data_IF_097666263512
#
_entry.id   IF_097666263512
#
_cell.length_a   1.000
_cell.length_b   1.000
_cell.length_c   1.000
_cell.angle_alpha   90.00
_cell.angle_beta   90.00
_cell.angle_gamma   90.00
#
_symmetry.space_group_name_H-M   'P 1'
#
loop_
_entity.id
_entity.type
_entity.pdbx_description
1 polymer ?
#
# COMPACT_ATOMS: atom_id res chain seq x y z
N UNK A 1 25.34 3.89 4.60
CA UNK A 1 24.62 3.55 3.30
C UNK A 1 23.01 3.47 4.37
N UNK A 2 21.88 3.61 3.10
CA UNK A 2 20.18 2.99 3.51
C UNK A 2 20.08 1.75 2.47
N UNK A 3 19.72 0.96 2.84
CA UNK A 3 18.57 -0.06 2.26
C UNK A 3 17.32 0.36 2.52
N UNK A 4 16.55 -0.02 1.15
CA UNK A 4 15.31 -0.32 1.26
C UNK A 4 14.48 -1.31 2.16
N UNK A 5 13.56 -1.43 2.75
CA UNK A 5 12.87 -2.65 2.90
C UNK A 5 12.36 -3.44 1.88
N UNK A 6 12.00 -4.90 2.47
CA UNK A 6 11.68 -6.14 1.46
C UNK A 6 10.47 -5.80 1.08
N UNK A 7 9.91 -6.21 -0.02
CA UNK A 7 8.33 -5.86 -1.26
C UNK A 7 7.80 -6.13 0.29
N UNK A 8 6.92 -6.04 0.02
CA UNK A 8 5.51 -5.98 0.82
C UNK A 8 4.30 -6.45 0.12
N UNK A 9 4.34 -7.66 -0.45
CA UNK A 9 3.64 -8.05 -2.08
C UNK A 9 3.44 -9.98 -1.44
N UNK A 10 1.72 -10.04 -2.08
CA UNK A 10 1.46 -11.15 -2.32
C UNK A 10 0.72 -11.78 -4.06
N UNK A 11 0.63 -12.51 -4.49
CA UNK A 11 0.59 -13.54 -5.94
C UNK A 11 -0.67 -12.69 -6.13
N UNK A 12 -1.46 -12.09 -5.73
CA UNK A 12 -2.71 -11.26 -5.69
C UNK A 12 -2.91 -9.77 -5.45
N UNK A 13 -1.64 -9.74 -5.74
CA UNK A 13 -1.12 -8.18 -5.78
C UNK A 13 -1.65 -7.31 -7.06
N UNK A 14 -2.67 -6.71 -6.29
CA UNK A 14 -3.00 -5.56 -8.13
C UNK A 14 -2.50 -4.05 -8.24
N UNK A 15 -2.75 -3.83 -7.57
CA UNK A 15 -1.82 -2.38 -7.38
C UNK A 15 -0.08 -3.04 -6.23
N UNK A 16 0.74 -1.93 -6.90
CA UNK A 16 2.09 -1.63 -6.54
C UNK A 16 2.66 -0.29 -5.99
N UNK A 17 2.35 -0.17 -4.76
CA UNK A 17 2.68 1.43 -4.42
C UNK A 17 4.30 1.55 -4.26
N UNK A 18 4.73 2.44 -5.31
CA UNK A 18 6.39 2.34 -5.13
C UNK A 18 6.73 3.84 -4.20
N UNK A 19 7.59 3.85 -2.81
CA UNK A 19 8.09 4.79 -2.41
C UNK A 19 9.81 4.88 -3.38
N UNK A 20 10.30 6.10 -2.91
CA UNK A 20 11.89 6.15 -3.26
C UNK A 20 12.73 5.02 -2.67
N UNK A 21 13.03 5.72 -1.18
CA UNK A 21 13.58 5.18 -0.16
C UNK A 21 13.31 5.23 0.79
N UNK A 22 13.57 4.84 2.42
CA UNK A 22 12.61 4.77 3.61
C UNK A 22 13.42 6.28 4.22
N UNK A 23 12.48 6.60 4.51
CA UNK A 23 12.98 8.14 5.60
C UNK A 23 13.24 7.47 6.68
N UNK A 24 14.37 8.49 7.68
CA UNK A 24 15.12 8.11 8.67
C UNK A 24 14.45 7.76 9.52
N UNK A 25 13.04 8.10 9.59
CA UNK A 25 11.99 7.55 10.73
C UNK A 25 11.53 6.14 10.54
N UNK A 26 11.38 6.37 8.86
CA UNK A 26 11.15 4.30 8.72
C UNK A 26 12.38 3.36 8.84
N UNK A 27 13.48 3.94 8.98
CA UNK A 27 14.62 2.81 8.86
C UNK A 27 15.01 3.16 10.64
N UNK A 28 14.71 3.81 11.66
CA UNK A 28 14.89 3.73 12.84
C UNK A 28 13.75 2.69 13.42
N UNK A 29 12.64 2.97 12.90
CA UNK A 29 11.37 1.99 13.17
C UNK A 29 11.11 0.69 12.60
N UNK A 30 12.12 0.71 11.67
CA UNK A 30 11.90 -0.95 10.24
C UNK A 30 10.39 -0.60 9.86
N UNK A 31 9.83 0.30 9.89
CA UNK A 31 8.26 0.47 8.79
C UNK A 31 8.32 1.31 8.09
N UNK A 32 7.21 0.88 7.07
CA UNK A 32 7.15 1.59 5.89
C UNK A 32 6.33 3.37 6.24
N UNK A 33 6.76 4.43 6.01
CA UNK A 33 6.17 5.80 6.05
C UNK A 33 5.73 5.78 7.92
N UNK A 34 6.75 5.44 8.83
CA UNK A 34 6.79 5.42 10.07
C UNK A 34 6.47 6.75 10.62
N UNK A 35 7.05 8.10 9.84
CA UNK A 35 6.96 9.29 10.03
C UNK A 35 5.64 10.00 10.54
N UNK A 36 5.08 10.47 11.58
CA UNK A 36 3.81 10.68 12.54
C UNK A 36 2.69 11.71 11.02
N UNK A 37 3.43 12.74 10.51
CA UNK A 37 3.12 13.76 9.52
C UNK A 37 3.30 13.18 8.16
N UNK A 38 3.48 11.69 8.12
CA UNK A 38 3.41 11.09 6.77
C UNK A 38 1.66 10.86 6.39
N UNK A 39 1.68 11.30 5.23
CA UNK A 39 0.05 11.61 4.82
C UNK A 39 -0.45 9.97 4.26
N UNK A 40 1.02 9.23 4.12
CA UNK A 40 0.32 7.80 3.58
C UNK A 40 -1.16 6.85 3.56
N UNK A 41 -0.70 6.69 5.14
CA UNK A 41 -1.66 5.80 6.02
C UNK A 41 -2.99 6.46 6.01
N UNK A 42 -3.17 7.66 5.81
CA UNK A 42 -4.39 8.48 5.24
C UNK A 42 -5.18 8.06 4.18
N UNK A 43 -4.09 8.60 3.06
CA UNK A 43 -4.68 8.72 1.85
C UNK A 43 -4.68 7.07 1.37
N UNK A 44 -4.02 6.12 2.02
CA UNK A 44 -4.25 4.47 1.81
C UNK A 44 -5.46 3.88 2.33
N UNK A 45 -6.07 4.55 3.57
CA UNK A 45 -6.99 4.46 4.21
C UNK A 45 -8.60 5.17 3.15
N UNK A 46 -8.41 6.11 2.30
CA UNK A 46 -9.03 6.33 1.51
C UNK A 46 -9.39 5.91 0.51
N UNK A 47 -8.17 4.75 -0.20
CA UNK A 47 -7.53 4.17 -1.53
C UNK A 47 -8.60 2.79 -1.01
N UNK A 48 -8.51 2.26 0.15
CA UNK A 48 -9.00 0.81 0.25
C UNK A 48 -10.65 0.95 0.85
N UNK A 49 -10.99 2.41 1.59
CA UNK A 49 -11.85 2.38 2.08
C UNK A 49 -11.94 1.39 3.22
N UNK A 50 -10.90 1.68 4.11
CA UNK A 50 -10.36 1.01 5.45
C UNK A 50 -9.97 2.07 6.37
N UNK A 51 -10.27 2.42 7.10
CA UNK A 51 -9.39 3.39 8.60
C UNK A 51 -8.62 1.94 8.97
N UNK A 52 -6.91 2.86 8.32
CA UNK A 52 -5.73 2.36 8.27
C UNK A 52 -4.94 2.61 9.59
N UNK A 53 -5.62 3.58 9.74
CA UNK A 53 -4.53 4.99 10.58
C UNK A 53 -4.63 4.38 11.95
N UNK A 54 -5.81 4.13 13.22
CA UNK A 54 -5.46 3.47 14.26
C UNK A 54 -5.03 1.78 14.28
N UNK A 55 -4.55 1.15 13.54
CA UNK A 55 -4.30 -0.45 13.55
C UNK A 55 -2.95 -0.16 14.01
N UNK A 56 -2.29 -1.24 14.32
CA UNK A 56 -0.76 -1.38 14.55
C UNK A 56 -0.46 -1.18 13.30
N UNK A 57 1.04 -1.32 12.98
CA UNK A 57 1.66 -1.49 11.77
C UNK A 57 1.53 -2.60 10.97
N UNK A 58 1.73 -3.60 11.32
CA UNK A 58 1.63 -5.17 10.94
C UNK A 58 0.05 -5.61 10.56
N UNK A 59 -0.69 -5.12 11.18
CA UNK A 59 -2.19 -4.94 10.75
C UNK A 59 -2.60 -4.23 9.58
N UNK A 60 -2.31 -3.06 9.52
CA UNK A 60 -1.86 -2.25 8.35
C UNK A 60 -1.63 -2.80 7.12
N UNK A 61 -0.41 -3.39 7.48
CA UNK A 61 0.33 -4.13 5.92
C UNK A 61 -0.84 -5.61 5.83
N UNK A 62 -1.57 -6.11 6.78
CA UNK A 62 -2.17 -7.25 6.65
C UNK A 62 -3.36 -6.72 5.72
N UNK A 63 -3.94 -5.24 6.28
CA UNK A 63 -5.16 -5.01 5.67
C UNK A 63 -5.11 -4.19 4.10
N UNK A 64 -3.76 -3.72 3.89
CA UNK A 64 -3.02 -3.46 2.59
C UNK A 64 -3.13 -4.53 1.59
N UNK A 65 -2.47 -5.92 1.97
CA UNK A 65 -2.18 -6.86 1.47
C UNK A 65 -3.36 -7.74 0.85
N UNK A 66 -4.73 -7.84 2.16
CA UNK A 66 -6.29 -8.15 1.76
C UNK A 66 -7.22 -7.47 0.86
N UNK A 67 -6.47 -5.84 0.51
CA UNK A 67 -7.02 -5.20 -0.53
C UNK A 67 -6.51 -5.34 -1.92
N UNK A 68 -5.49 -6.28 -2.03
CA UNK A 68 -4.49 -6.40 -3.25
C UNK A 68 -3.33 -5.02 -3.04
N UNK A 69 -3.23 -4.26 -1.88
CA UNK A 69 -2.12 -3.45 -2.53
C UNK A 69 -0.70 -4.07 -2.16
N UNK A 70 0.46 -4.08 -2.87
CA UNK A 70 1.48 -3.96 -2.34
C UNK A 70 2.53 -2.85 -2.08
N UNK A 71 3.51 -2.74 -1.51
CA UNK A 71 4.45 -1.67 -1.16
C UNK A 71 6.06 -2.28 -1.72
N UNK A 72 6.70 -1.06 -1.61
CA UNK A 72 7.93 -1.37 -2.16
C UNK A 72 8.82 0.00 -2.80
N UNK A 73 9.85 -0.10 -2.56
CA UNK A 73 10.80 1.57 -2.88
C UNK A 73 11.80 1.44 -4.40
N UNK A 74 11.46 2.03 -5.02
CA UNK A 74 12.25 2.13 -6.24
C UNK A 74 14.30 2.22 -6.14
N UNK A 75 14.42 1.97 -5.19
CA UNK A 75 15.89 2.51 -4.42
C UNK A 75 16.21 1.30 -3.82
N UNK A 76 16.85 0.14 -4.50
CA UNK A 76 17.95 -0.42 -3.32
C UNK A 76 18.56 0.00 -2.17
N UNK A 77 19.65 0.53 -2.63
CA UNK A 77 20.46 1.25 -1.92
C UNK A 77 21.14 2.57 -2.33
N UNK A 78 20.82 3.71 -1.03
CA UNK A 78 21.92 5.19 -1.49
C UNK A 78 22.41 5.52 -0.25
N UNK A 79 22.81 6.60 -0.34
CA UNK A 79 23.77 7.31 0.80
C UNK A 79 22.68 8.68 0.59
N UNK A 80 22.52 9.04 1.71
CA UNK A 80 21.06 10.03 1.76
C UNK A 80 21.68 10.88 3.04
N UNK A 81 22.12 12.29 2.93
CA UNK A 81 21.70 13.18 4.04
C UNK A 81 20.09 13.57 4.63
N UNK A 82 19.92 13.34 5.51
CA UNK A 82 18.66 14.31 6.21
C UNK A 82 17.63 12.72 5.61
N UNK A 83 16.38 13.66 5.43
CA UNK A 83 14.63 13.25 4.94
C UNK A 83 14.27 13.51 3.41
N UNK A 84 15.37 14.52 2.65
CA UNK A 84 15.07 14.83 1.31
C UNK A 84 15.07 13.84 0.14
N UNK A 85 14.30 13.41 -0.38
CA UNK A 85 14.34 12.62 -1.72
C UNK A 85 15.77 13.53 -2.43
N UNK A 86 15.56 14.71 -2.77
CA UNK A 86 16.29 15.56 -3.91
C UNK A 86 18.19 15.05 -3.33
N UNK A 87 18.47 14.75 -2.14
CA UNK A 87 19.50 14.35 -0.93
C UNK A 87 19.94 12.77 -1.11
N UNK A 88 19.35 11.92 -2.44
CA UNK A 88 19.62 10.87 -2.40
C UNK A 88 20.84 10.33 -3.72
N UNK A 89 21.46 9.89 -3.09
CA UNK A 89 22.76 9.60 -3.97
C UNK A 89 22.36 7.67 -4.13
N UNK A 90 22.03 7.77 -5.11
CA UNK A 90 22.00 6.29 -5.65
C UNK A 90 22.57 5.62 -5.99
N UNK A 91 23.19 4.51 -5.30
CA UNK A 91 24.10 3.28 -5.57
C UNK A 91 23.59 2.23 -6.62
N UNK A 92 22.54 1.61 -5.87
CA UNK A 92 21.60 0.52 -6.90
C UNK A 92 20.05 0.77 -6.64
N UNK A 93 19.22 0.61 -7.94
CA UNK A 93 18.01 0.66 -8.23
C UNK A 93 17.82 -1.05 -7.76
N UNK A 94 16.12 -0.70 -7.37
CA UNK A 94 15.55 -2.14 -6.90
C UNK A 94 14.76 -2.71 -8.18
N UNK A 95 15.07 -3.85 -8.26
CA UNK A 95 15.00 -4.91 -9.60
C UNK A 95 13.37 -4.64 -9.50
N UNK A 96 12.70 -4.02 -10.25
CA UNK A 96 11.02 -3.36 -10.29
C UNK A 96 10.37 -4.62 -11.51
N UNK A 97 11.54 -5.09 -12.52
CA UNK A 97 11.00 -5.69 -13.68
C UNK A 97 10.96 -7.00 -13.14
N UNK A 98 11.49 -7.83 -12.53
CA UNK A 98 11.83 -9.26 -11.57
C UNK A 98 10.49 -8.90 -10.74
N UNK A 99 10.47 -8.38 -9.61
CA UNK A 99 9.15 -8.34 -8.79
C UNK A 99 8.00 -7.89 -9.56
N UNK A 100 8.13 -7.76 -10.90
CA UNK A 100 6.57 -7.34 -11.10
C UNK A 100 6.17 -8.58 -12.44
N UNK A 101 7.24 -9.09 -12.20
CA UNK A 101 6.98 -10.28 -13.36
C UNK A 101 6.65 -11.50 -12.61
N UNK A 102 6.77 -11.68 -10.67
CA UNK A 102 6.23 -12.49 -9.66
C UNK A 102 4.75 -12.16 -9.63
N UNK A 103 4.22 -10.95 -9.76
CA UNK A 103 2.87 -10.75 -9.60
C UNK A 103 1.80 -10.78 -10.52
N UNK A 104 1.42 -12.02 -11.00
CA UNK A 104 0.70 -12.31 -11.87
C UNK A 104 -0.70 -11.63 -12.24
N UNK A 105 -1.45 -10.81 -10.84
CA UNK A 105 -2.30 -9.97 -11.26
C UNK A 105 -2.36 -8.42 -11.11
N UNK A 106 -0.86 -8.41 -11.14
CA UNK A 106 -0.89 -7.06 -10.81
C UNK A 106 -1.01 -6.13 -12.01
N UNK A 107 -2.11 -5.35 -12.23
CA UNK A 107 -2.88 -4.05 -12.94
C UNK A 107 -1.92 -2.83 -12.88
N UNK A 108 -1.54 -2.15 -11.78
CA UNK A 108 -1.46 -0.64 -11.70
C UNK A 108 0.10 -0.72 -10.81
N UNK A 109 0.91 0.06 -11.33
CA UNK A 109 2.11 0.48 -10.40
C UNK A 109 1.86 1.90 -10.03
N UNK A 110 2.29 2.90 -9.00
CA UNK A 110 1.84 3.53 -8.64
C UNK A 110 3.56 4.36 -7.89
N UNK A 111 3.19 5.33 -8.73
CA UNK A 111 5.33 6.12 -8.03
C UNK A 111 4.65 7.31 -6.57
N UNK A 112 5.34 7.07 -5.62
CA UNK A 112 4.91 8.04 -4.45
C UNK A 112 5.62 9.21 -4.27
N UNK A 113 5.52 10.43 -5.44
CA UNK A 113 6.33 11.23 -5.49
C UNK A 113 7.09 11.50 -6.84
N UNK A 114 7.78 12.45 -7.21
CA UNK A 114 8.38 12.31 -8.54
C UNK A 114 10.01 11.93 -8.70
N UNK A 115 10.45 11.66 -7.42
CA UNK A 115 11.69 11.01 -7.12
C UNK A 115 11.40 9.34 -7.63
N UNK A 116 10.37 8.96 -7.33
CA UNK A 116 10.17 7.17 -7.14
C UNK A 116 9.89 7.01 -8.83
N UNK A 117 8.78 8.08 -9.19
CA UNK A 117 8.80 7.99 -10.52
C UNK A 117 10.17 8.24 -11.73
N UNK A 118 10.58 8.95 -11.32
CA UNK A 118 12.38 9.31 -12.01
C UNK A 118 12.93 7.77 -12.10
N UNK A 119 13.20 7.54 -11.13
CA UNK A 119 14.20 6.02 -10.91
C UNK A 119 12.93 4.72 -10.97
N UNK A 120 11.83 4.90 -11.06
CA UNK A 120 11.30 3.21 -10.91
C UNK A 120 10.73 3.48 -12.42
N UNK A 121 10.22 4.42 -13.51
CA UNK A 121 10.03 4.36 -14.94
C UNK A 121 10.73 3.76 -16.18
N UNK A 122 12.02 3.82 -16.04
CA UNK A 122 12.99 3.49 -17.04
C UNK A 122 12.96 2.00 -16.55
N UNK A 123 12.99 1.36 -14.97
CA UNK A 123 12.87 -0.79 -15.19
C UNK A 123 11.88 -0.77 -15.83
N UNK A 124 10.77 -0.41 -15.65
CA UNK A 124 9.35 -0.99 -16.43
C UNK A 124 9.24 -0.83 -17.76
N UNK A 125 10.19 -1.42 -18.52
CA UNK A 125 9.83 -1.61 -19.88
C UNK A 125 8.75 -1.20 -20.44
N UNK A 126 8.53 -1.42 -22.16
CA UNK A 126 7.48 -0.33 -22.73
C UNK A 126 6.34 -1.75 -22.63
N UNK A 127 5.04 -0.52 -22.78
CA UNK A 127 3.95 -2.06 -22.72
C UNK A 127 4.23 -3.40 -23.78
N UNK A 128 2.92 -4.41 -23.82
CA UNK A 128 1.97 -4.41 -22.41
C UNK A 128 2.52 -4.60 -20.81
N UNK A 129 2.40 -3.82 -19.99
CA UNK A 129 2.44 -3.74 -18.32
C UNK A 129 1.22 -3.41 -17.75
N UNK A 130 1.57 -3.27 -16.64
CA UNK A 130 0.80 -2.50 -15.66
C UNK A 130 0.76 -1.26 -16.01
N UNK A 131 -0.39 -0.31 -15.21
CA UNK A 131 -0.74 1.28 -15.79
C UNK A 131 0.45 1.78 -14.78
N UNK A 132 1.08 2.51 -15.12
CA UNK A 132 2.01 3.80 -14.53
C UNK A 132 1.21 5.07 -13.76
N UNK A 133 1.32 4.94 -13.22
CA UNK A 133 0.98 6.00 -12.12
C UNK A 133 1.52 7.43 -11.39
N UNK A 134 1.56 8.45 -11.86
CA UNK A 134 2.61 8.86 -10.93
C UNK A 134 1.74 9.79 -9.82
N UNK A 135 1.77 10.35 -8.70
CA UNK A 135 1.06 10.46 -7.67
C UNK A 135 2.01 11.60 -7.15
N UNK A 136 1.01 12.94 -6.38
CA UNK A 136 1.88 13.53 -5.84
C UNK A 136 2.43 13.12 -3.88
N UNK A 137 3.14 12.94 -3.87
CA UNK A 137 4.29 12.25 -2.62
C UNK A 137 3.25 12.93 -1.46
N UNK A 138 3.38 11.57 -0.61
CA UNK A 138 2.62 11.74 0.62
C UNK A 138 3.54 12.11 1.61
N UNK A 139 4.87 12.74 1.91
CA UNK A 139 5.53 12.77 2.34
C UNK A 139 5.67 14.47 2.86
N UNK A 140 5.54 15.16 4.17
CA UNK A 140 5.49 16.00 4.71
C UNK A 140 6.55 16.98 4.24
N UNK A 141 7.69 17.20 3.80
CA UNK A 141 8.53 17.77 2.32
C UNK A 141 7.65 18.17 1.51
N UNK A 142 6.59 17.19 0.38
CA UNK A 142 6.03 17.68 -0.50
C UNK A 142 4.51 18.73 -0.07
N UNK A 143 4.98 20.04 0.65
CA UNK A 143 3.86 20.70 1.08
C UNK A 143 3.16 21.89 -0.15
N UNK A 144 3.69 21.51 -1.49
CA UNK A 144 2.87 22.31 -2.33
C UNK A 144 1.44 21.55 -2.69
N UNK A 145 0.86 20.39 -2.41
CA UNK A 145 -0.56 20.37 -2.52
C UNK A 145 -1.37 20.16 -0.96
N UNK A 146 -2.46 20.74 -0.97
CA UNK A 146 -3.11 20.29 0.28
C UNK A 146 -3.51 18.38 0.63
N UNK A 147 -4.15 18.50 1.78
CA UNK A 147 -3.96 16.91 1.73
C UNK A 147 -5.55 16.27 0.79
N UNK A 148 -6.70 16.89 0.66
CA UNK A 148 -7.32 17.14 -0.52
C UNK A 148 -7.02 16.75 -1.73
N UNK A 149 -6.33 17.61 -2.65
CA UNK A 149 -5.40 17.60 -3.58
C UNK A 149 -5.03 16.31 -4.02
N UNK A 150 -4.13 15.66 -2.90
CA UNK A 150 -3.58 14.51 -2.75
C UNK A 150 -4.79 13.68 -3.22
N UNK A 151 -5.88 13.93 -1.89
CA UNK A 151 -6.04 12.46 -1.80
C UNK A 151 -7.31 12.49 -3.38
N UNK A 152 -7.74 13.23 -3.54
CA UNK A 152 -8.35 13.31 -4.92
C UNK A 152 -7.59 12.22 -6.02
N UNK A 153 -6.53 12.67 -6.31
CA UNK A 153 -5.37 12.13 -7.01
C UNK A 153 -5.30 10.93 -6.74
N UNK A 154 -4.65 10.40 -5.56
CA UNK A 154 -4.27 9.00 -4.56
C UNK A 154 -6.11 7.77 -5.36
N UNK A 155 -7.18 8.45 -4.87
CA UNK A 155 -8.61 7.86 -5.50
C UNK A 155 -8.88 7.21 -6.59
N UNK A 156 -7.30 7.42 -7.47
CA UNK A 156 -7.80 6.81 -8.87
C UNK A 156 -7.51 5.71 -8.98
N UNK A 157 -6.59 5.35 -7.39
CA UNK A 157 -6.05 4.24 -7.64
C UNK A 157 -6.84 2.82 -6.84
N UNK A 158 -7.57 3.38 -6.96
CA UNK A 158 -9.34 2.48 -6.15
C UNK A 158 -9.67 1.85 -7.08
N UNK A 159 -10.22 2.32 -8.50
CA UNK A 159 -10.55 1.49 -9.71
C UNK A 159 -9.41 0.33 -10.11
N UNK A 160 -7.91 0.22 -9.53
CA UNK A 160 -7.62 -1.27 -9.64
C UNK A 160 -7.63 -2.24 -8.65
N UNK A 161 -8.37 -1.94 -7.64
CA UNK A 161 -8.31 -2.91 -6.36
C UNK A 161 -9.37 -4.14 -6.81
N UNK A 162 -10.13 -3.78 -7.51
CA UNK A 162 -11.36 -4.40 -7.72
C UNK A 162 -12.40 -4.30 -6.53
N UNK A 163 -13.61 -4.52 -6.72
CA UNK A 163 -14.63 -4.70 -6.08
C UNK A 163 -14.52 -5.80 -5.04
N UNK A 164 -14.40 -4.99 -3.31
CA UNK A 164 -14.58 -5.77 -2.44
C UNK A 164 -15.85 -6.92 -2.43
N UNK A 165 -15.69 -7.92 -2.64
CA UNK A 165 -16.52 -8.87 -2.41
C UNK A 165 -16.91 -8.81 -0.73
N UNK A 166 -17.91 -7.80 -0.92
CA UNK A 166 -18.80 -7.82 1.02
C UNK A 166 -18.88 -9.19 1.46
N UNK A 167 -17.69 -9.19 2.38
CA UNK A 167 -18.33 -10.48 3.27
C UNK A 167 -19.61 -9.89 3.94
N UNK A 168 -20.67 -10.56 3.71
CA UNK A 168 -21.74 -10.50 4.37
C UNK A 168 -21.83 -11.70 5.06
N UNK A 169 -21.59 -10.75 6.56
CA UNK A 169 -21.77 -12.16 7.58
C UNK A 169 -23.07 -12.56 7.44
N UNK A 170 -22.95 -14.06 7.13
CA UNK A 170 -23.98 -15.03 7.26
C UNK A 170 -24.06 -15.19 9.00
N UNK A 171 -25.62 -14.30 9.35
CA UNK A 171 -26.16 -14.58 10.75
C UNK A 171 -26.56 -15.77 10.56
N UNK A 172 -25.95 -16.42 11.51
CA UNK A 172 -26.27 -17.83 12.12
C UNK A 172 -27.87 -17.72 13.03
N UNK A 173 -28.57 -18.23 12.15
CA UNK A 173 -30.31 -18.61 12.75
C UNK A 173 -30.06 -19.18 13.64
N UNK A 174 -29.94 -19.17 14.96
CA UNK A 174 -30.28 -20.05 15.77
C UNK A 174 -31.62 -20.65 15.81
N UNK A 175 -31.57 -21.68 15.33
CA UNK A 175 -33.09 -22.93 15.29
C UNK A 175 -33.32 -22.37 16.73
N UNK A 176 -34.26 -22.04 17.36
CA UNK A 176 -35.21 -22.91 18.78
C UNK A 176 -35.81 -24.15 18.53
N UNK A 177 -35.38 -24.79 19.43
CA UNK A 177 -35.60 -25.86 20.15
C UNK A 177 -36.71 -25.62 20.73
N UNK A 178 -37.80 -25.77 20.17
CA UNK A 178 -39.56 -25.93 20.96
C UNK A 178 -39.11 -27.58 21.54
N UNK A 179 -39.10 -27.89 23.23
CA UNK A 179 -39.25 -28.95 23.76
C UNK A 179 -41.00 -29.01 24.35
N UNK A 180 -41.35 -29.88 23.54
CA UNK A 180 -42.67 -30.50 23.32
C UNK A 180 -42.73 -31.18 25.03
N UNK A 181 -43.73 -30.69 25.70
CA UNK A 181 -43.79 -31.91 26.79
C UNK A 181 -44.42 -32.63 26.30
N UNK A 182 -44.10 -33.69 27.49
CA UNK A 182 -44.73 -34.70 27.79
C UNK A 182 -45.24 -35.01 29.12
N UNK A 183 -47.42 -35.22 28.77
CA UNK A 183 -48.30 -35.22 29.65
C UNK A 183 -47.98 -36.66 30.25
N UNK A 184 -47.72 -37.04 31.48
CA UNK A 184 -48.17 -38.46 32.37
C UNK A 184 -49.73 -38.39 32.91
N UNK A 185 -50.08 -39.10 32.25
CA UNK A 185 -51.53 -39.28 32.99
C UNK A 185 -51.44 -40.67 33.89
N UNK A 186 -51.96 -40.86 35.18
CA UNK A 186 -52.22 -41.34 36.15
C UNK A 186 -52.26 -41.77 36.93
#
# INVERSE_FOLDING_TARGET
MHHCFPPVTRPDTRLLVLGSLPGAASLAEQHYYAHPRNQFWRLMSAVTGRDLVPLLYQDRLTALLEAGVGLWDTVATATREGSLDAAIRLHAASDLAALAATLPELRAIAFNGATSAKIGRPQLGPAPGPVLIDLPSSSPAHAALSFEKKRERWLELAAYLGRQKSRTRSACSGRAITKSGMQVSA
#
